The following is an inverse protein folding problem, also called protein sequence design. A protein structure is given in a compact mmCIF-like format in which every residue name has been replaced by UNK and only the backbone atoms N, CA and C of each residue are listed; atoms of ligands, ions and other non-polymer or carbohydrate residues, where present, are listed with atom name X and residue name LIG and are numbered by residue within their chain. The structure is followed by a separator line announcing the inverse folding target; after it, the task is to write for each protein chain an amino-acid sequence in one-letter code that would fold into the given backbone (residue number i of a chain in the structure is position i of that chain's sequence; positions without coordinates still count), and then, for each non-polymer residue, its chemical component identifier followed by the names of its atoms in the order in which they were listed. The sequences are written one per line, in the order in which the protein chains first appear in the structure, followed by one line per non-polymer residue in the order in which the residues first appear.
data_IF_779821869008
#
_entry.id   IF_779821869008
#
_cell.length_a   1.000
_cell.length_b   1.000
_cell.length_c   1.000
_cell.angle_alpha   90.00
_cell.angle_beta   90.00
_cell.angle_gamma   90.00
#
_symmetry.space_group_name_H-M   'P 1'
#
loop_
_entity.id
_entity.type
_entity.pdbx_description
1 polymer ?
#
# COMPACT_ATOMS: atom_id res chain seq x y z
N UNK A 1 -3.50 21.03 23.79
CA UNK A 1 -4.37 21.18 22.86
C UNK A 1 -5.20 19.47 22.59
N UNK A 2 -6.39 20.11 22.69
CA UNK A 2 -7.33 18.68 22.33
C UNK A 2 -7.54 18.86 20.63
N UNK A 3 -7.13 18.01 19.97
CA UNK A 3 -7.18 17.36 18.84
C UNK A 3 -8.12 16.53 18.72
N UNK A 4 -8.85 17.41 17.37
CA UNK A 4 -10.04 16.69 17.34
C UNK A 4 -10.45 14.96 16.70
N UNK A 5 -9.82 14.87 17.10
CA UNK A 5 -9.25 12.81 16.87
C UNK A 5 -10.63 12.07 17.76
N UNK A 6 -10.94 11.63 17.52
CA UNK A 6 -11.91 10.43 18.54
C UNK A 6 -11.11 9.16 19.27
N UNK A 7 -11.50 9.71 20.57
CA UNK A 7 -10.86 8.81 21.37
C UNK A 7 -10.20 7.47 21.37
N UNK A 8 -9.41 6.53 21.39
CA UNK A 8 -8.13 7.43 21.82
C UNK A 8 -7.17 7.45 20.38
N UNK A 9 -7.30 8.21 19.40
CA UNK A 9 -6.70 8.32 18.77
C UNK A 9 -6.02 10.16 18.97
N UNK A 10 -5.13 10.53 18.48
CA UNK A 10 -4.65 11.79 18.46
C UNK A 10 -4.85 12.76 17.09
N UNK A 11 -4.72 13.70 16.73
CA UNK A 11 -4.27 14.47 15.45
C UNK A 11 -3.63 13.66 14.73
N UNK A 12 -2.38 13.49 15.60
CA UNK A 12 -1.33 13.28 15.50
C UNK A 12 -0.88 11.56 14.31
N UNK A 13 -2.12 10.87 14.67
CA UNK A 13 -2.22 9.54 13.98
C UNK A 13 -3.18 9.81 12.84
N UNK A 14 -3.65 10.49 12.58
CA UNK A 14 -4.29 10.95 11.04
C UNK A 14 -3.41 11.20 9.92
N UNK A 15 -4.14 10.81 8.59
CA UNK A 15 -3.43 10.89 7.91
C UNK A 15 -4.13 12.88 7.67
N UNK A 16 -3.12 13.74 6.57
CA UNK A 16 -2.67 14.66 6.77
C UNK A 16 -3.54 14.96 5.12
N UNK A 17 -4.58 15.33 5.05
CA UNK A 17 -4.71 15.91 3.54
C UNK A 17 -4.10 17.07 2.98
N UNK A 18 -3.51 16.64 1.80
CA UNK A 18 -2.73 17.99 0.89
C UNK A 18 -2.88 18.02 -0.46
N UNK A 19 -2.68 19.11 -1.35
CA UNK A 19 -2.82 18.87 -2.87
C UNK A 19 -1.86 17.90 -3.27
N UNK A 20 -2.21 17.46 -4.92
CA UNK A 20 -1.28 16.75 -4.94
C UNK A 20 -1.22 15.94 -6.12
N UNK A 21 -0.13 15.68 -7.41
CA UNK A 21 -1.10 15.41 -8.89
C UNK A 21 0.43 14.39 -8.93
N UNK A 22 -0.09 13.13 -9.64
CA UNK A 22 0.85 11.95 -9.86
C UNK A 22 0.47 11.57 -10.97
N UNK A 23 1.97 11.10 -12.14
CA UNK A 23 1.57 11.04 -13.38
C UNK A 23 2.77 9.82 -13.52
N UNK A 24 2.15 8.14 -14.31
CA UNK A 24 3.01 7.55 -14.33
C UNK A 24 2.72 6.87 -16.07
N UNK A 25 3.41 5.95 -16.41
CA UNK A 25 3.43 5.39 -17.84
C UNK A 25 3.35 3.93 -17.94
N UNK A 26 2.01 3.11 -18.31
CA UNK A 26 2.39 1.81 -18.30
C UNK A 26 2.50 1.41 -19.89
N UNK A 27 2.81 0.57 -19.72
CA UNK A 27 3.52 0.03 -21.54
C UNK A 27 3.41 -1.71 -21.19
N UNK A 28 3.79 -2.21 -22.59
CA UNK A 28 3.75 -3.72 -22.60
C UNK A 28 5.50 -3.94 -22.36
N UNK A 29 5.69 -5.42 -22.06
CA UNK A 29 6.89 -5.61 -21.72
C UNK A 29 8.23 -5.19 -22.58
N UNK A 30 7.89 -5.18 -24.14
CA UNK A 30 8.64 -5.01 -24.74
C UNK A 30 9.01 -3.68 -24.96
N UNK A 31 8.20 -2.22 -24.84
CA UNK A 31 8.39 -1.31 -24.70
C UNK A 31 9.13 -0.55 -23.48
N UNK A 32 9.06 -1.49 -22.33
CA UNK A 32 9.42 -1.45 -20.76
C UNK A 32 11.14 -2.02 -21.26
N UNK A 33 11.19 -3.01 -21.72
CA UNK A 33 13.02 -3.60 -21.74
C UNK A 33 13.71 -2.43 -22.48
N UNK A 34 13.40 -1.71 -23.58
CA UNK A 34 13.97 -0.73 -24.25
C UNK A 34 14.15 0.20 -23.73
N UNK A 35 13.23 0.75 -22.62
CA UNK A 35 13.58 2.12 -21.35
C UNK A 35 14.75 2.00 -21.08
N UNK A 36 15.78 2.81 -21.14
CA UNK A 36 17.39 3.18 -20.13
C UNK A 36 17.02 3.31 -18.70
N UNK A 37 16.29 2.67 -18.01
CA UNK A 37 15.62 2.47 -16.90
C UNK A 37 15.62 1.32 -16.50
N UNK A 38 15.90 0.60 -15.28
CA UNK A 38 15.12 -0.86 -14.94
C UNK A 38 14.02 -1.19 -15.00
N UNK A 39 13.40 -1.48 -15.65
CA UNK A 39 11.75 -1.72 -15.46
C UNK A 39 10.98 -2.08 -14.74
N UNK A 40 10.01 -1.71 -13.87
CA UNK A 40 9.15 -2.51 -13.05
C UNK A 40 7.99 -3.29 -13.58
N UNK A 41 8.09 -4.41 -13.02
CA UNK A 41 6.62 -5.32 -13.91
C UNK A 41 5.58 -5.36 -12.57
N UNK A 42 4.16 -5.05 -13.14
CA UNK A 42 3.29 -5.40 -12.14
C UNK A 42 2.81 -7.21 -12.40
N UNK A 43 3.94 -7.63 -11.70
CA UNK A 43 3.27 -9.39 -11.92
C UNK A 43 1.62 -9.72 -11.00
N UNK A 44 1.21 -8.81 -10.01
CA UNK A 44 0.17 -9.17 -10.15
C UNK A 44 -0.92 -8.35 -9.55
N UNK A 45 -2.27 -8.35 -9.16
CA UNK A 45 -3.39 -7.33 -9.24
C UNK A 45 -4.69 -8.00 -8.34
N UNK A 46 -5.03 -7.48 -7.60
CA UNK A 46 -5.80 -7.71 -6.90
C UNK A 46 -6.87 -6.62 -6.32
N UNK A 47 -8.49 -6.93 -6.70
CA UNK A 47 -9.46 -5.71 -6.31
C UNK A 47 -10.61 -6.36 -5.53
N UNK A 48 -10.98 -5.76 -4.57
CA UNK A 48 -12.14 -6.34 -3.33
C UNK A 48 -13.18 -5.19 -3.16
N UNK A 49 -14.13 -5.44 -2.61
CA UNK A 49 -15.03 -4.19 -2.54
C UNK A 49 -15.61 -4.85 -1.03
N UNK A 50 -15.97 -4.33 -0.03
CA UNK A 50 -17.17 -4.73 0.90
C UNK A 50 -18.69 -4.09 0.64
N UNK A 51 -19.49 -4.62 1.39
CA UNK A 51 -20.68 -3.97 1.13
C UNK A 51 -20.93 -2.38 1.27
N UNK A 52 -21.63 -2.06 0.71
CA UNK A 52 -22.19 -0.91 0.73
C UNK A 52 -22.83 -0.09 2.37
N UNK A 53 -23.48 -0.93 2.42
CA UNK A 53 -23.95 -0.79 4.15
C UNK A 53 -22.89 -0.78 5.11
N UNK A 54 -22.33 -0.31 6.07
CA UNK A 54 -21.41 0.01 6.70
C UNK A 54 -21.59 -1.12 8.36
N UNK A 55 -22.62 -1.09 8.32
CA UNK A 55 -23.55 -2.08 9.85
C UNK A 55 -23.21 -3.47 8.94
N UNK A 56 -23.34 -3.67 8.02
CA UNK A 56 -22.91 -5.28 7.88
C UNK A 56 -21.18 -5.70 7.36
N UNK A 57 -20.53 -5.09 7.72
CA UNK A 57 -19.26 -5.24 7.39
C UNK A 57 -18.79 -5.55 9.43
N UNK A 58 -17.83 -6.22 8.43
CA UNK A 58 -17.07 -6.38 10.34
C UNK A 58 -16.12 -5.49 10.58
N UNK A 59 -16.23 -4.76 11.73
CA UNK A 59 -15.78 -3.98 12.35
C UNK A 59 -14.40 -4.13 12.61
N UNK A 60 -13.55 -4.90 13.08
CA UNK A 60 -12.35 -5.21 12.75
C UNK A 60 -11.15 -6.17 11.84
N UNK A 61 -12.10 -5.97 10.67
CA UNK A 61 -11.35 -6.66 9.40
C UNK A 61 -11.20 -5.78 8.12
N UNK A 62 -10.71 -6.35 7.40
CA UNK A 62 -10.82 -5.53 6.02
C UNK A 62 -10.81 -6.51 5.10
N UNK A 63 -11.78 -7.40 4.93
CA UNK A 63 -11.92 -8.41 3.87
C UNK A 63 -11.98 -8.46 2.78
N UNK A 64 -11.84 -7.05 2.15
CA UNK A 64 -11.98 -6.84 1.04
C UNK A 64 -10.58 -6.76 0.65
N UNK A 65 -9.79 -5.84 1.11
CA UNK A 65 -8.06 -6.16 1.34
C UNK A 65 -7.55 -7.36 1.23
N UNK A 66 -8.09 -8.18 2.42
CA UNK A 66 -7.32 -9.50 2.28
C UNK A 66 -7.74 -10.47 0.91
N UNK A 67 -9.07 -10.24 0.72
CA UNK A 67 -9.21 -10.78 -0.98
C UNK A 67 -8.63 -10.06 -2.28
N UNK A 68 -8.52 -9.51 -2.10
CA UNK A 68 -7.49 -7.79 -3.13
C UNK A 68 -6.16 -8.83 -3.14
N UNK A 69 -5.72 -8.90 -1.80
CA UNK A 69 -3.87 -9.48 -1.56
C UNK A 69 -4.09 -11.11 -2.23
N UNK A 70 -5.02 -11.98 -1.86
CA UNK A 70 -5.14 -13.05 -2.40
C UNK A 70 -4.99 -13.19 -3.59
N UNK A 71 -5.52 -12.72 -4.38
CA UNK A 71 -5.89 -12.12 -6.07
C UNK A 71 -3.92 -12.23 -6.54
N UNK A 72 -3.82 -11.06 -5.80
CA UNK A 72 -2.63 -10.21 -6.32
C UNK A 72 -1.17 -11.67 -6.15
N UNK A 73 -1.23 -11.95 -5.08
CA UNK A 73 -0.36 -12.54 -4.56
C UNK A 73 -0.70 -14.60 -5.24
N UNK A 74 -1.90 -14.75 -5.75
CA UNK A 74 -1.45 -15.66 -6.21
C UNK A 74 -1.55 -15.48 -7.89
N UNK A 75 -1.54 -14.86 -8.40
CA UNK A 75 -1.25 -14.50 -10.02
C UNK A 75 0.08 -14.19 -9.96
N UNK A 76 0.97 -13.50 -8.99
CA UNK A 76 2.75 -13.17 -8.90
C UNK A 76 3.41 -14.73 -8.33
N UNK A 77 2.50 -16.01 -7.67
CA UNK A 77 2.91 -16.85 -7.13
C UNK A 77 4.09 -16.53 -6.08
N UNK A 78 4.21 -15.40 -5.40
CA UNK A 78 4.41 -15.33 -3.86
C UNK A 78 3.04 -14.31 -3.07
N UNK A 79 3.19 -14.44 -1.85
CA UNK A 79 2.91 -13.91 -0.56
C UNK A 79 3.52 -12.35 -0.14
N UNK A 80 2.94 -12.05 0.80
CA UNK A 80 3.53 -11.14 1.57
C UNK A 80 4.96 -10.71 2.41
N UNK A 81 5.00 -12.34 2.77
CA UNK A 81 6.68 -12.80 3.63
C UNK A 81 7.69 -12.42 2.25
N UNK A 82 7.64 -12.74 1.55
CA UNK A 82 8.03 -12.37 0.02
C UNK A 82 8.81 -10.83 -0.76
N UNK A 83 8.08 -10.08 0.34
CA UNK A 83 8.00 -8.67 0.07
C UNK A 83 9.40 -8.14 0.47
N UNK A 84 9.98 -7.33 -0.36
CA UNK A 84 11.12 -6.41 1.05
C UNK A 84 10.69 -4.89 0.90
N UNK A 85 9.83 -4.73 0.06
CA UNK A 85 9.17 -3.42 0.56
C UNK A 85 7.47 -3.57 0.34
N UNK A 86 6.39 -2.52 0.99
CA UNK A 86 5.14 -2.24 1.00
C UNK A 86 5.09 -0.87 0.90
N UNK A 87 3.71 -0.45 0.06
CA UNK A 87 3.84 0.92 0.26
C UNK A 87 2.06 0.83 0.47
N UNK A 88 1.52 1.20 1.55
CA UNK A 88 -0.19 0.93 1.81
C UNK A 88 -0.66 2.78 2.30
N UNK A 89 -1.57 2.69 1.50
CA UNK A 89 -2.62 3.75 1.78
C UNK A 89 -3.12 3.56 3.15
N UNK A 90 -3.29 4.31 3.91
CA UNK A 90 -4.42 4.74 5.18
C UNK A 90 -4.00 5.99 5.35
N UNK A 91 -5.90 6.08 5.87
CA UNK A 91 -5.75 7.51 6.39
C UNK A 91 -5.79 7.91 8.29
N UNK A 92 -5.19 6.82 8.96
CA UNK A 92 -5.10 6.24 10.38
C UNK A 92 -3.76 5.21 10.54
N UNK A 93 -3.25 5.64 11.68
CA UNK A 93 -2.26 4.36 12.14
C UNK A 93 -3.02 3.24 12.25
N UNK A 94 -4.23 2.84 13.07
CA UNK A 94 -5.24 1.94 12.75
C UNK A 94 -5.92 1.81 11.35
N UNK A 95 -5.90 2.53 10.68
CA UNK A 95 -6.22 1.89 9.41
C UNK A 95 -4.78 1.18 8.73
N UNK A 96 -3.64 1.97 8.87
CA UNK A 96 -2.48 1.22 8.33
C UNK A 96 -1.94 -0.18 8.87
N UNK A 97 -2.51 -0.41 10.52
CA UNK A 97 -2.44 -1.77 10.90
C UNK A 97 -3.38 -2.72 10.58
N UNK A 98 -4.42 -2.16 10.00
CA UNK A 98 -5.49 -3.29 9.67
C UNK A 98 -5.45 -3.74 8.33
N UNK A 99 -4.28 -2.42 7.62
CA UNK A 99 -4.33 -3.07 6.34
C UNK A 99 -3.26 -4.11 6.15
N UNK A 100 -2.24 -4.12 6.95
CA UNK A 100 -0.68 -4.69 7.29
C UNK A 100 -1.28 -5.98 7.65
N UNK A 101 -2.26 -5.85 8.37
CA UNK A 101 -3.06 -7.51 8.23
C UNK A 101 -3.27 -8.15 7.40
N UNK A 102 -4.44 -7.57 7.02
CA UNK A 102 -4.77 -7.81 5.52
C UNK A 102 -3.59 -8.27 4.58
N UNK A 103 -2.67 -7.65 4.15
CA UNK A 103 -1.96 -7.88 3.41
C UNK A 103 -1.09 -9.19 4.13
N UNK A 104 -1.20 -9.30 5.31
CA UNK A 104 -0.07 -10.84 5.82
C UNK A 104 0.95 -10.45 6.18
N UNK A 105 1.18 -9.22 6.38
CA UNK A 105 2.58 -8.74 6.95
C UNK A 105 3.04 -8.14 8.23
N UNK A 106 2.09 -8.74 9.35
CA UNK A 106 1.77 -9.12 10.39
C UNK A 106 0.65 -8.51 11.07
N UNK A 107 0.75 -8.57 12.94
CA UNK A 107 -0.50 -8.25 13.45
C UNK A 107 -0.14 -6.94 14.43
N UNK A 108 -1.21 -6.40 14.75
CA UNK A 108 -0.89 -5.23 16.16
C UNK A 108 0.02 -4.31 15.42
N UNK A 109 0.12 -3.85 16.41
CA UNK A 109 1.80 -2.59 17.00
C UNK A 109 3.11 -3.03 16.42
N UNK A 110 2.72 -4.52 16.61
CA UNK A 110 4.53 -5.44 15.93
C UNK A 110 4.57 -5.72 14.69
N UNK A 111 3.27 -5.60 13.72
CA UNK A 111 3.72 -5.49 12.85
C UNK A 111 4.74 -5.33 11.63
N UNK A 112 4.93 -3.35 11.86
CA UNK A 112 5.38 -2.82 10.97
C UNK A 112 7.39 -3.39 11.42
N UNK A 113 7.76 -3.72 12.24
CA UNK A 113 8.78 -4.32 12.94
C UNK A 113 9.33 -5.81 12.68
N UNK A 114 8.16 -6.34 12.58
CA UNK A 114 8.88 -8.33 12.85
C UNK A 114 8.64 -8.64 11.26
N UNK A 115 8.07 -8.62 10.53
CA UNK A 115 7.78 -8.67 8.83
C UNK A 115 9.29 -9.23 8.51
N UNK A 116 10.19 -8.03 8.56
CA UNK A 116 11.28 -8.33 7.53
C UNK A 116 11.00 -7.45 6.42
N UNK A 117 10.09 -6.83 6.51
CA UNK A 117 9.74 -5.95 4.74
C UNK A 117 9.35 -4.67 5.61
N UNK A 118 10.12 -3.47 4.68
CA UNK A 118 10.43 -2.20 4.90
C UNK A 118 8.90 -1.77 4.55
N UNK A 119 8.08 -1.08 5.69
CA UNK A 119 6.99 -0.42 5.06
C UNK A 119 7.22 0.91 5.17
N UNK A 120 6.43 1.71 4.04
CA UNK A 120 6.21 3.16 3.72
C UNK A 120 7.21 3.30 3.88
N UNK A 121 8.49 3.06 3.22
CA UNK A 121 9.55 4.02 2.86
C UNK A 121 9.70 5.31 2.77
N UNK A 122 8.77 5.96 2.05
CA UNK A 122 7.88 6.80 1.05
C UNK A 122 7.74 7.82 2.32
N UNK A 123 7.29 7.68 3.58
CA UNK A 123 7.04 8.21 4.49
C UNK A 123 5.13 7.78 4.39
N UNK A 124 4.75 6.73 3.67
CA UNK A 124 3.55 6.65 3.75
C UNK A 124 2.36 7.79 3.45
N UNK A 125 0.99 7.48 3.90
CA UNK A 125 0.17 8.10 3.33
C UNK A 125 0.08 8.96 4.83
N UNK A 126 0.19 9.14 5.99
CA UNK A 126 0.21 9.52 7.20
C UNK A 126 0.81 11.16 7.24
N UNK A 127 2.12 11.17 6.97
CA UNK A 127 2.16 12.93 6.56
C UNK A 127 1.71 13.59 5.84
N UNK A 128 1.22 13.12 4.85
CA UNK A 128 0.81 13.73 3.48
C UNK A 128 -0.16 13.00 2.48
N UNK A 129 -1.23 13.48 2.81
CA UNK A 129 -2.28 12.71 1.83
C UNK A 129 -3.13 12.86 0.66
N UNK A 130 -2.79 12.74 -0.21
CA UNK A 130 -3.74 13.43 -1.55
C UNK A 130 -4.69 12.79 -1.79
N UNK A 131 -5.57 12.70 -0.90
CA UNK A 131 -6.78 11.28 -1.13
C UNK A 131 -6.74 10.53 -2.11
N UNK A 132 -7.25 11.27 -3.28
CA UNK A 132 -7.61 10.90 -4.59
C UNK A 132 -6.51 10.52 -5.60
N UNK A 133 -5.19 10.53 -5.10
CA UNK A 133 -4.23 10.07 -5.59
C UNK A 133 -3.22 9.50 -5.10
N UNK A 134 -3.75 8.71 -3.88
CA UNK A 134 -2.95 8.45 -2.76
C UNK A 134 -2.50 7.04 -3.07
N UNK A 135 -3.52 5.83 -3.92
CA UNK A 135 -2.93 5.06 -4.18
C UNK A 135 -2.11 4.78 -5.12
N UNK A 136 -1.97 5.70 -6.45
CA UNK A 136 -1.17 5.75 -7.63
C UNK A 136 0.04 6.60 -6.98
N UNK A 137 -0.16 7.24 -6.06
CA UNK A 137 1.47 7.68 -5.09
C UNK A 137 2.43 6.78 -4.73
N UNK A 138 1.93 5.57 -4.26
CA UNK A 138 2.15 4.78 -3.96
C UNK A 138 2.79 3.56 -4.24
N UNK A 139 1.79 3.27 -5.18
CA UNK A 139 2.47 2.67 -6.97
C UNK A 139 3.86 3.07 -7.23
N UNK A 140 3.70 4.56 -7.38
CA UNK A 140 4.72 5.16 -8.02
C UNK A 140 6.38 5.02 -7.34
N UNK A 141 5.75 5.58 -5.87
CA UNK A 141 7.03 4.75 -4.47
C UNK A 141 7.56 3.41 -4.49
N UNK A 142 6.74 2.73 -4.91
CA UNK A 142 7.02 1.45 -4.89
C UNK A 142 7.81 1.14 -5.92
N UNK A 143 7.48 1.81 -7.27
CA UNK A 143 8.44 1.15 -8.15
C UNK A 143 9.62 1.96 -8.45
N UNK A 144 9.28 3.37 -7.42
CA UNK A 144 10.86 4.27 -7.50
C UNK A 144 11.99 3.05 -6.32
N UNK A 145 11.01 2.59 -5.75
CA UNK A 145 12.34 1.67 -4.64
C UNK A 145 12.71 0.98 -4.99
N UNK A 146 11.86 -0.05 -6.58
CA UNK A 146 12.58 -1.03 -6.76
C UNK A 146 14.04 -0.63 -8.37
N UNK A 147 13.29 0.50 -8.90
CA UNK A 147 14.02 0.70 -9.81
C UNK A 147 15.23 1.76 -9.70
N UNK A 148 14.79 2.43 -8.81
CA UNK A 148 16.14 3.66 -7.94
C UNK A 148 16.19 3.66 -6.38
N UNK A 149 16.83 2.27 -5.85
CA UNK A 149 16.79 1.91 -4.87
C UNK A 149 18.21 2.91 -4.03
N UNK A 150 18.94 3.51 -4.70
CA UNK A 150 20.00 4.56 -4.16
C UNK A 150 19.07 5.68 -3.97
N UNK A 151 18.23 5.90 -4.20
CA UNK A 151 17.32 7.01 -3.36
C UNK A 151 16.79 6.72 -2.66
N UNK A 152 16.84 5.70 -1.41
CA UNK A 152 16.18 5.36 -0.67
C UNK A 152 17.04 4.89 0.19
N UNK A 153 18.05 4.31 0.50
CA UNK A 153 19.18 4.27 1.35
C UNK A 153 20.20 2.50 1.03
N UNK A 154 20.55 1.72 1.58
CA UNK A 154 20.94 0.89 1.46
C UNK A 154 19.76 -0.33 0.90
N UNK A 155 20.32 -1.06 -0.04
CA UNK A 155 19.62 -2.42 0.16
C UNK A 155 18.82 -2.25 -2.01
N UNK A 156 18.99 -3.41 -2.56
CA UNK A 156 18.22 -3.83 -3.45
C UNK A 156 16.96 -4.12 -4.02
N UNK A 157 15.98 -4.21 -3.23
CA UNK A 157 14.50 -4.75 -3.04
C UNK A 157 14.23 -4.88 -4.54
N UNK A 158 13.91 -5.95 -4.78
CA UNK A 158 12.96 -6.59 -5.61
C UNK A 158 12.02 -6.81 -6.05
N UNK A 159 11.01 -6.87 -4.85
CA UNK A 159 9.78 -7.25 -4.73
C UNK A 159 8.98 -5.64 -3.75
N UNK A 160 8.27 -5.66 -4.65
CA UNK A 160 7.24 -4.94 -3.82
C UNK A 160 5.66 -4.85 -3.75
N UNK A 161 5.08 -4.79 -2.44
CA UNK A 161 3.35 -4.98 -2.40
C UNK A 161 3.27 -3.41 -2.41
N UNK A 162 2.06 -3.14 -3.17
CA UNK A 162 1.58 -1.56 -3.12
C UNK A 162 -0.17 -1.98 -2.86
N UNK A 163 -0.76 -0.87 -1.26
CA UNK A 163 -2.01 -1.04 -1.71
C UNK A 163 -2.79 0.35 -1.39
N UNK A 164 -3.80 0.56 -2.16
CA UNK A 164 -4.86 1.50 -1.90
C UNK A 164 -6.16 1.32 -1.98
N UNK A 165 -6.59 2.71 -1.34
CA UNK A 165 -8.17 2.08 -0.64
C UNK A 165 -8.72 3.24 -1.25
N UNK A 166 -10.15 3.16 -1.26
CA UNK A 166 -11.22 3.96 -1.51
C UNK A 166 -12.77 3.92 -0.80
N UNK A 167 -13.43 4.72 -0.95
CA UNK A 167 -14.41 4.37 -0.27
C UNK A 167 -15.44 5.08 1.32
N UNK A 168 -16.34 4.82 1.56
CA UNK A 168 -16.32 4.71 3.18
C UNK A 168 -15.68 3.89 3.93
N UNK A 169 -14.81 4.09 4.96
CA UNK A 169 -13.95 3.26 5.72
C UNK A 169 -13.18 2.26 5.07
N UNK A 170 -12.61 2.45 3.90
CA UNK A 170 -12.19 1.79 3.27
C UNK A 170 -12.29 0.63 2.67
N UNK A 171 -13.92 0.73 1.82
CA UNK A 171 -14.75 -0.15 1.29
C UNK A 171 -13.99 -0.90 -0.05
N UNK A 172 -13.82 -0.11 -0.53
CA UNK A 172 -13.00 -0.88 -2.06
C UNK A 172 -11.20 -1.14 -1.71
N UNK A 173 -10.57 -2.02 -2.05
CA UNK A 173 -9.38 -2.08 -1.87
C UNK A 173 -8.71 -2.55 -3.45
N UNK A 174 -7.59 -2.16 -3.66
CA UNK A 174 -6.47 -2.44 -4.78
C UNK A 174 -5.20 -3.41 -4.33
N UNK A 175 -4.77 -3.86 -4.92
CA UNK A 175 -3.29 -4.70 -4.57
C UNK A 175 -3.21 -5.43 -5.61
N UNK A 176 -1.70 -4.61 -5.54
CA UNK A 176 -0.49 -4.86 -6.41
C UNK A 176 0.90 -5.31 -6.41
N UNK A 177 1.35 -6.43 -6.75
CA UNK A 177 2.55 -6.79 -6.87
C UNK A 177 3.69 -6.52 -7.83
N UNK A 178 4.59 -5.76 -7.76
CA UNK A 178 5.80 -5.36 -8.48
C UNK A 178 7.15 -6.59 -8.34
N UNK A 179 7.82 -6.31 -9.29
CA UNK A 179 9.16 -7.46 -9.41
C UNK A 179 9.93 -6.24 -10.26
N UNK A 180 11.53 -6.64 -10.45
CA UNK A 180 12.38 -5.94 -11.59
C UNK A 180 13.10 -7.01 -11.92
#
# INVERSE_FOLDING_TARGET
ASGGGATPLTELMLARPVDGAVAMLVSNETIARRSSRAPVFITGMGSGMNSHAFSSRSQGELSSCKAAAAMAYKKAGWDGAKADVAEVSASSVVSELMVLEALGLGKGLGAAGNSGVTINRSGGALPADPIMATGLVRLVQAAKQLSQPELYGSGSPSRAIVHGAGGVAMQNNCVFTLEV
#
